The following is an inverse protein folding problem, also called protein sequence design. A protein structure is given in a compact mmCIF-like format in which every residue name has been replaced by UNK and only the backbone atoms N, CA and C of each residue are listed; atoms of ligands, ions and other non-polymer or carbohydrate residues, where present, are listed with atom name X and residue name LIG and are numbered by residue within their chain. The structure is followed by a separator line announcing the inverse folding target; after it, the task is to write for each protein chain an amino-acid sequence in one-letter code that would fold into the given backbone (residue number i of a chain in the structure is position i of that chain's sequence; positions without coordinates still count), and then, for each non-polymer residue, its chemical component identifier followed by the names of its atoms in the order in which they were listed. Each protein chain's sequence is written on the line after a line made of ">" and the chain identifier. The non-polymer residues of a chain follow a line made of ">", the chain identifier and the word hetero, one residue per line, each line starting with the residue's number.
data_IF_605069422790
#
_entry.id   IF_605069422790
#
_cell.length_a   1.000
_cell.length_b   1.000
_cell.length_c   1.000
_cell.angle_alpha   90.00
_cell.angle_beta   90.00
_cell.angle_gamma   90.00
#
_symmetry.space_group_name_H-M   'P 1'
#
loop_
_entity.id
_entity.type
_entity.pdbx_description
1 polymer ?
#
# COMPACT_ATOMS: atom_id res chain seq x y z
N UNK A 1 -30.60 -13.45 6.39
CA UNK A 1 -28.80 -13.98 5.58
C UNK A 1 -28.06 -13.14 6.38
N UNK A 2 -26.84 -13.55 7.04
CA UNK A 2 -26.26 -12.49 7.50
C UNK A 2 -25.51 -11.34 6.72
N UNK A 3 -25.31 -10.52 7.21
CA UNK A 3 -24.66 -9.29 6.32
C UNK A 3 -22.97 -9.14 7.20
N UNK A 4 -22.11 -8.78 6.22
CA UNK A 4 -20.88 -8.39 6.40
C UNK A 4 -20.64 -7.38 6.82
N UNK A 5 -19.99 -6.86 8.11
CA UNK A 5 -19.79 -5.30 9.04
C UNK A 5 -18.76 -5.10 8.19
N UNK A 6 -17.64 -5.99 7.97
CA UNK A 6 -16.34 -5.29 7.75
C UNK A 6 -16.28 -5.44 6.25
N UNK A 7 -16.09 -4.56 5.13
CA UNK A 7 -15.76 -4.23 3.63
C UNK A 7 -14.31 -4.87 3.68
N UNK A 8 -14.13 -6.10 2.60
CA UNK A 8 -13.19 -6.43 2.00
C UNK A 8 -12.36 -5.33 0.95
N UNK A 9 -13.28 -5.02 0.65
CA UNK A 9 -11.84 -3.67 -0.08
C UNK A 9 -12.47 -2.29 0.34
N UNK A 10 -11.37 -1.68 0.06
CA UNK A 10 -11.04 -0.53 0.93
C UNK A 10 -10.66 1.04 -0.36
N UNK A 11 -11.56 1.75 -0.49
CA UNK A 11 -10.92 2.23 -1.54
C UNK A 11 -10.56 3.96 -0.97
N UNK A 12 -9.04 4.05 -1.35
CA UNK A 12 -8.37 5.36 -0.88
C UNK A 12 -8.02 6.22 -1.82
N UNK A 13 -8.57 7.59 -1.20
CA UNK A 13 -8.29 8.86 -2.27
C UNK A 13 -6.46 9.03 -2.23
N UNK A 14 -6.27 9.30 -3.46
CA UNK A 14 -4.55 9.28 -3.58
C UNK A 14 -4.31 10.85 -4.25
N UNK A 15 -5.50 11.33 -4.09
CA UNK A 15 -5.74 12.98 -4.99
C UNK A 15 -4.53 14.10 -4.54
N UNK A 16 -3.69 13.95 -3.24
CA UNK A 16 -2.41 14.57 -3.05
C UNK A 16 -1.38 14.05 -3.81
N UNK A 17 -0.93 12.77 -4.16
CA UNK A 17 0.34 12.06 -4.49
C UNK A 17 0.30 11.99 -6.29
N UNK A 18 -1.03 11.52 -6.90
CA UNK A 18 -1.62 11.03 -8.41
C UNK A 18 -2.37 12.34 -8.80
N UNK A 19 -3.07 13.62 -8.15
CA UNK A 19 -3.57 14.69 -8.64
C UNK A 19 -5.22 14.32 -8.57
N UNK A 20 -5.98 15.32 -8.90
CA UNK A 20 -7.43 14.84 -8.69
C UNK A 20 -8.13 13.54 -9.33
N UNK A 21 -9.23 13.19 -7.68
CA UNK A 21 -9.77 11.84 -8.52
C UNK A 21 -8.82 10.49 -8.94
N UNK A 22 -7.83 10.67 -8.79
CA UNK A 22 -6.69 9.70 -8.60
C UNK A 22 -7.13 8.72 -7.01
N UNK A 23 -7.06 7.38 -7.31
CA UNK A 23 -7.67 6.65 -5.88
C UNK A 23 -6.78 5.09 -6.05
N UNK A 24 -6.40 4.41 -5.17
CA UNK A 24 -6.41 2.80 -4.82
C UNK A 24 -6.99 2.55 -4.11
N UNK A 25 -7.23 0.74 -4.92
CA UNK A 25 -8.23 -0.38 -4.06
C UNK A 25 -7.39 -1.51 -3.70
N UNK A 26 -7.48 -1.28 -1.89
CA UNK A 26 -6.78 -2.10 -1.05
C UNK A 26 -7.94 -3.00 -1.21
N UNK A 27 -7.72 -4.44 -0.99
CA UNK A 27 -7.95 -5.67 -0.49
C UNK A 27 -7.26 -5.93 0.97
N UNK A 28 -8.29 -5.99 1.98
CA UNK A 28 -7.69 -6.08 3.59
C UNK A 28 -6.70 -7.68 3.63
N UNK A 29 -5.97 -7.65 3.92
CA UNK A 29 -5.32 -8.34 3.92
C UNK A 29 -5.69 -9.87 5.13
N UNK A 30 -5.32 -10.97 5.12
CA UNK A 30 -5.78 -11.89 5.69
C UNK A 30 -4.77 -12.27 6.71
N UNK A 31 -4.60 -13.18 8.28
CA UNK A 31 -3.68 -13.42 8.66
C UNK A 31 -2.49 -13.60 8.33
N UNK A 32 -2.65 -14.20 7.41
CA UNK A 32 -0.80 -14.50 6.70
C UNK A 32 0.04 -13.02 6.72
N UNK A 33 -0.98 -12.24 6.72
CA UNK A 33 0.03 -10.67 5.80
C UNK A 33 0.78 -10.62 7.61
N UNK A 34 -0.09 -10.86 8.84
CA UNK A 34 0.57 -10.18 10.34
C UNK A 34 1.57 -10.40 10.35
N UNK A 35 2.45 -10.89 10.45
CA UNK A 35 3.98 -10.46 10.17
C UNK A 35 4.49 -9.88 9.50
N UNK A 36 4.15 -9.43 8.53
CA UNK A 36 4.29 -8.08 7.89
C UNK A 36 3.75 -6.93 8.58
N UNK A 37 2.39 -6.78 8.73
CA UNK A 37 1.84 -5.75 9.22
C UNK A 37 2.49 -5.47 10.46
N UNK A 38 2.72 -6.36 11.13
CA UNK A 38 3.75 -6.02 12.27
C UNK A 38 4.96 -5.36 12.31
N UNK A 39 5.64 -5.85 11.71
CA UNK A 39 7.00 -5.44 11.12
C UNK A 39 6.56 -3.50 10.41
N UNK A 40 5.83 -3.51 9.85
CA UNK A 40 5.24 -2.07 8.85
C UNK A 40 4.76 -0.99 10.24
N UNK A 41 4.48 -1.63 11.10
CA UNK A 41 3.78 -0.75 11.77
C UNK A 41 4.83 -0.50 13.12
N UNK A 42 5.73 -0.86 13.43
CA UNK A 42 7.32 -0.61 14.00
C UNK A 42 8.19 0.43 13.10
N UNK A 43 7.86 0.60 11.87
CA UNK A 43 8.55 1.77 11.22
C UNK A 43 8.17 3.24 11.78
N UNK A 44 8.95 3.97 12.54
CA UNK A 44 8.84 5.00 12.92
C UNK A 44 8.63 6.30 11.67
N UNK A 45 7.49 7.15 11.83
CA UNK A 45 7.39 8.15 10.65
C UNK A 45 6.42 7.76 9.73
N UNK A 46 6.17 6.52 9.42
CA UNK A 46 4.71 6.59 8.46
C UNK A 46 3.85 7.55 8.64
N UNK A 47 2.97 7.81 9.42
CA UNK A 47 1.95 8.87 10.32
C UNK A 47 3.01 10.40 9.45
N UNK A 48 4.52 10.56 9.49
CA UNK A 48 4.56 11.45 9.31
C UNK A 48 5.30 11.82 7.76
N UNK A 49 5.18 10.87 6.91
CA UNK A 49 5.83 10.60 5.75
C UNK A 49 7.60 10.61 5.61
N UNK A 50 7.86 10.45 6.89
CA UNK A 50 9.17 9.95 6.81
C UNK A 50 9.60 8.88 7.31
N UNK A 51 9.46 8.29 6.28
CA UNK A 51 9.65 6.29 6.54
C UNK A 51 11.34 6.12 6.75
N UNK A 52 11.89 5.92 7.75
CA UNK A 52 12.94 6.54 7.81
C UNK A 52 13.29 4.67 7.04
N UNK A 53 13.20 4.74 5.70
CA UNK A 53 14.24 3.37 5.08
C UNK A 53 15.00 2.63 5.57
N UNK A 54 16.07 3.88 5.91
CA UNK A 54 17.48 3.26 5.77
C UNK A 54 17.34 2.04 6.84
N UNK A 55 16.13 1.74 7.66
CA UNK A 55 16.30 1.28 9.36
C UNK A 55 15.95 -0.01 8.83
N UNK A 56 14.96 -0.23 7.36
CA UNK A 56 14.99 -1.84 6.82
C UNK A 56 15.73 -2.35 6.64
N UNK A 57 16.38 -3.92 6.99
CA UNK A 57 16.18 -4.61 6.31
C UNK A 57 16.02 -4.98 5.05
N UNK A 58 16.68 -5.64 4.14
CA UNK A 58 16.57 -5.97 2.81
C UNK A 58 15.47 -7.33 2.90
N UNK A 59 15.52 -7.81 3.46
CA UNK A 59 14.11 -9.37 3.61
C UNK A 59 12.41 -8.19 4.43
N UNK A 60 13.14 -7.26 4.89
CA UNK A 60 12.00 -6.15 5.29
C UNK A 60 11.27 -5.69 4.12
N UNK A 61 12.26 -5.03 3.37
CA UNK A 61 11.87 -4.50 2.49
C UNK A 61 11.00 -5.38 1.33
N UNK A 62 11.37 -6.52 0.88
CA UNK A 62 10.60 -7.51 -0.29
C UNK A 62 9.65 -7.85 0.48
N UNK A 63 9.17 -7.71 1.93
CA UNK A 63 7.65 -8.83 2.53
C UNK A 63 7.02 -7.55 2.16
N UNK A 64 7.45 -6.00 2.44
CA UNK A 64 6.56 -5.12 2.44
C UNK A 64 6.16 -4.71 0.91
N UNK A 65 6.61 -4.83 0.04
CA UNK A 65 6.60 -4.96 -1.71
C UNK A 65 5.62 -5.91 -1.73
N UNK A 66 6.09 -7.74 -1.26
CA UNK A 66 5.11 -8.85 -1.19
C UNK A 66 3.67 -8.05 -1.03
N UNK A 67 3.43 -7.39 0.08
CA UNK A 67 2.48 -7.68 0.98
C UNK A 67 1.46 -6.16 -0.01
N UNK A 68 2.12 -5.45 -0.37
CA UNK A 68 1.47 -4.38 -1.27
C UNK A 68 1.01 -4.96 -2.78
N UNK A 69 1.93 -5.96 -3.27
CA UNK A 69 1.02 -6.66 -4.37
C UNK A 69 0.50 -7.04 -4.39
N UNK A 70 0.03 -8.39 -3.32
CA UNK A 70 -1.08 -8.94 -2.62
C UNK A 70 -2.06 -7.88 -2.46
N UNK A 71 -2.00 -6.76 -1.99
CA UNK A 71 -3.41 -6.09 -1.40
C UNK A 71 -3.65 -5.03 -1.95
N UNK A 72 -2.84 -4.48 -2.46
CA UNK A 72 -3.60 -3.27 -3.98
C UNK A 72 -3.98 -4.11 -4.95
N UNK A 73 -4.85 -4.16 -5.02
CA UNK A 73 -6.16 -4.40 -6.11
C UNK A 73 -5.90 -3.97 -7.64
N UNK A 74 -5.98 -2.68 -7.16
CA UNK A 74 -6.80 -1.25 -8.55
C UNK A 74 -6.17 -0.03 -8.32
N UNK A 75 -5.64 0.53 -9.06
CA UNK A 75 -5.52 2.29 -9.25
C UNK A 75 -6.09 2.60 -10.72
N UNK A 76 -6.01 3.72 -10.41
CA UNK A 76 -5.83 4.98 -11.95
C UNK A 76 -4.93 5.45 -11.97
N UNK A 77 -3.29 5.01 -11.49
CA UNK A 77 -2.49 6.14 -11.44
C UNK A 77 -2.14 6.06 -12.64
N UNK A 78 -1.21 7.17 -13.30
CA UNK A 78 -0.21 7.20 -14.72
C UNK A 78 0.92 7.67 -14.13
N UNK A 79 1.80 7.69 -15.06
CA UNK A 79 3.14 7.83 -15.27
C UNK A 79 3.44 9.43 -15.37
N UNK A 80 4.33 10.41 -15.18
CA UNK A 80 5.03 11.56 -16.09
C UNK A 80 4.17 11.81 -17.43
N UNK A 81 4.19 10.94 -18.41
CA UNK A 81 3.21 11.55 -19.75
C UNK A 81 1.71 11.52 -19.41
N UNK A 82 1.13 10.99 -18.50
CA UNK A 82 -0.14 10.59 -17.91
C UNK A 82 -0.70 9.24 -18.84
N UNK A 83 0.19 8.56 -19.20
CA UNK A 83 -0.09 6.82 -19.35
C UNK A 83 -0.49 6.31 -18.61
N UNK A 84 -1.72 5.09 -18.30
CA UNK A 84 -2.04 4.49 -17.37
C UNK A 84 -0.70 3.50 -17.06
N UNK A 85 -0.54 3.21 -15.67
CA UNK A 85 0.61 2.68 -15.57
C UNK A 85 -0.31 1.41 -14.89
N UNK A 86 0.56 0.14 -15.63
CA UNK A 86 0.39 -1.26 -14.82
C UNK A 86 -0.58 -1.70 -13.81
N UNK A 87 -1.43 -2.08 -13.42
CA UNK A 87 -2.14 -2.61 -12.16
C UNK A 87 -1.20 -3.18 -11.40
N UNK A 88 -0.88 -3.26 -9.91
CA UNK A 88 -0.41 -3.94 -8.80
C UNK A 88 -0.42 -5.51 -9.34
N UNK A 89 0.45 -6.08 -9.15
CA UNK A 89 0.61 -7.74 -9.80
C UNK A 89 0.96 -7.47 -11.02
N UNK A 90 1.20 -6.97 -11.84
CA UNK A 90 1.45 -6.82 -12.98
C UNK A 90 2.97 -6.41 -13.16
N UNK A 91 4.14 -6.80 -13.76
CA UNK A 91 5.23 -6.92 -14.36
C UNK A 91 6.49 -5.74 -12.85
N UNK A 92 6.22 -6.02 -11.24
CA UNK A 92 6.49 -5.65 -10.54
C UNK A 92 6.24 -3.75 -10.41
N UNK A 93 5.66 -3.43 -10.84
CA UNK A 93 5.40 -2.46 -11.23
C UNK A 93 5.30 -1.23 -9.96
N UNK A 94 5.06 -1.14 -8.25
CA UNK A 94 5.14 -0.80 -7.55
C UNK A 94 6.99 -0.79 -7.10
N UNK A 95 7.14 -1.95 -7.31
CA UNK A 95 9.16 -1.81 -7.17
C UNK A 95 9.91 -0.47 -7.79
N UNK A 96 9.26 -0.49 -9.34
CA UNK A 96 10.25 -0.16 -10.55
C UNK A 96 9.79 1.19 -11.22
N UNK A 97 8.73 1.26 -11.11
CA UNK A 97 7.58 2.88 -11.79
C UNK A 97 7.27 3.84 -11.04
N UNK A 98 6.88 3.28 -9.86
CA UNK A 98 6.96 4.34 -8.57
C UNK A 98 7.56 4.90 -7.80
N UNK A 99 7.33 6.27 -8.08
CA UNK A 99 7.88 7.26 -7.24
C UNK A 99 8.35 6.98 -5.85
N UNK A 100 9.16 7.39 -4.80
CA UNK A 100 9.26 7.11 -3.22
C UNK A 100 8.18 7.30 -2.77
N UNK A 101 7.68 8.48 -3.12
CA UNK A 101 6.40 9.44 -2.25
C UNK A 101 5.21 8.04 -2.66
N UNK A 102 5.13 7.57 -4.01
CA UNK A 102 3.85 6.91 -4.07
C UNK A 102 3.73 5.79 -3.21
N UNK A 103 4.98 5.03 -3.33
CA UNK A 103 5.42 4.09 -2.63
C UNK A 103 5.28 3.95 -1.14
N UNK A 104 5.88 5.06 -0.09
CA UNK A 104 5.34 5.82 1.21
C UNK A 104 4.03 5.96 1.23
N UNK A 105 2.90 6.50 0.26
CA UNK A 105 1.49 6.76 0.31
C UNK A 105 1.12 5.47 -0.02
N UNK A 106 1.65 4.02 -0.32
CA UNK A 106 0.63 3.23 -0.42
C UNK A 106 1.29 2.29 0.76
N UNK A 107 2.20 2.67 1.80
CA UNK A 107 2.46 1.53 3.19
C UNK A 107 1.64 2.20 4.01
N UNK A 108 1.60 3.65 4.14
CA UNK A 108 0.59 4.45 5.06
C UNK A 108 -0.59 4.21 5.02
N UNK A 109 -0.87 4.12 3.17
CA UNK A 109 -2.80 3.81 3.68
C UNK A 109 -3.00 2.22 3.52
N UNK A 110 -1.66 1.28 3.26
CA UNK A 110 -2.32 -0.19 4.39
C UNK A 110 -3.34 -0.30 5.47
N UNK A 111 -4.41 -1.15 5.15
CA UNK A 111 -5.59 -1.27 5.97
C UNK A 111 -5.04 -2.24 6.89
N UNK A 112 -4.29 -2.16 7.53
CA UNK A 112 -3.95 -2.64 8.97
C UNK A 112 -4.62 -2.48 9.77
N UNK A 113 -5.03 -3.78 9.98
CA UNK A 113 -6.29 -4.06 11.63
C UNK A 113 -5.85 -3.28 12.53
N UNK A 114 -6.97 -2.21 12.88
CA UNK A 114 -6.78 -1.63 14.50
C UNK A 114 -6.64 -2.77 15.66
N UNK A 115 -5.45 -3.15 15.68
CA UNK A 115 -5.20 -4.08 17.26
C UNK A 115 -5.88 -2.94 18.34
N UNK A 116 -7.04 -2.70 18.45
CA UNK A 116 -7.46 -2.45 19.98
C UNK A 116 -6.49 -3.05 21.08
N UNK A 117 -6.23 -2.04 21.41
CA UNK A 117 -5.21 -2.22 23.04
C UNK A 117 -6.43 -2.18 23.80
#
# INVERSE_FOLDING_TARGET
>A
MAERKHKKYRRVDSSEIQGEGSYVLFESPGFDALAVVLKVAELEGIESGNVDISKLDEGTFDAVFDLLDRTVKEWNWVDDDGQPLPQPGENDVIRKQLTQEEQVFLISSMPLGEAKN
#
